data_IF_368790893855
#
_entry.id   IF_368790893855
#
_cell.length_a   1.000
_cell.length_b   1.000
_cell.length_c   1.000
_cell.angle_alpha   90.00
_cell.angle_beta   90.00
_cell.angle_gamma   90.00
#
_symmetry.space_group_name_H-M   'P 1'
#
loop_
_entity.id
_entity.type
_entity.pdbx_description
1 polymer ?
#
# COMPACT_ATOMS: atom_id res chain seq x y z
N UNK A 1 2.48 2.67 -7.86
CA UNK A 1 2.41 2.37 -6.22
C UNK A 1 1.72 1.42 -5.35
N UNK A 2 2.32 0.92 -4.71
CA UNK A 2 2.07 -0.48 -3.85
C UNK A 2 1.73 -0.04 -2.56
N UNK A 3 0.14 0.06 -1.85
CA UNK A 3 -0.16 -0.17 -0.71
C UNK A 3 0.78 -1.43 0.43
N UNK A 4 1.61 -1.24 1.10
CA UNK A 4 2.21 -2.18 1.89
C UNK A 4 1.41 -2.70 3.03
N UNK A 5 0.65 -4.37 2.98
CA UNK A 5 0.03 -4.85 3.93
C UNK A 5 1.04 -6.12 4.69
N UNK A 6 2.00 -6.34 4.66
CA UNK A 6 3.01 -7.01 5.58
C UNK A 6 4.68 -6.56 4.38
N UNK A 7 5.79 -7.30 5.55
CA UNK A 7 7.07 -7.65 4.70
C UNK A 7 7.35 -8.29 6.09
N UNK A 8 9.04 -8.82 5.47
CA UNK A 8 9.77 -9.19 6.18
C UNK A 8 9.95 -8.83 7.78
N UNK A 9 10.16 -7.62 7.51
CA UNK A 9 11.03 -6.97 9.11
C UNK A 9 9.76 -7.08 9.95
N UNK A 10 10.00 -6.87 11.46
CA UNK A 10 9.52 -6.85 12.69
C UNK A 10 8.26 -5.52 12.45
N UNK A 11 7.39 -6.00 13.40
CA UNK A 11 5.96 -4.80 13.30
C UNK A 11 5.89 -4.41 11.68
N UNK A 12 5.69 -5.09 10.27
CA UNK A 12 5.40 -4.45 9.14
C UNK A 12 6.15 -3.76 8.47
N UNK A 13 7.30 -3.27 9.03
CA UNK A 13 8.33 -1.99 8.56
C UNK A 13 8.76 -2.70 7.25
N UNK A 14 8.80 -1.60 6.67
CA UNK A 14 9.72 -1.73 5.45
C UNK A 14 11.00 -0.53 5.42
N UNK A 15 12.48 -0.47 4.52
CA UNK A 15 12.78 0.75 4.13
C UNK A 15 12.86 0.62 3.09
N UNK A 16 12.44 1.97 2.48
CA UNK A 16 12.81 2.73 0.61
C UNK A 16 13.94 3.65 0.78
N UNK A 17 13.90 3.68 -0.16
CA UNK A 17 15.28 4.65 -0.90
C UNK A 17 14.21 5.33 -1.95
N UNK A 18 14.37 6.54 -1.97
CA UNK A 18 13.30 7.43 -3.02
C UNK A 18 14.17 8.68 -3.84
N UNK A 19 15.29 7.81 -4.01
CA UNK A 19 16.71 8.77 -4.37
C UNK A 19 16.03 9.06 -6.12
N UNK A 20 15.20 8.06 -6.60
CA UNK A 20 14.45 8.32 -8.04
C UNK A 20 13.61 8.84 -8.54
N UNK A 21 13.00 9.82 -7.04
CA UNK A 21 11.35 10.51 -6.91
C UNK A 21 11.67 11.75 -7.04
N UNK A 22 12.91 11.92 -5.32
CA UNK A 22 13.20 13.06 -4.88
C UNK A 22 14.35 13.59 -4.62
N UNK A 23 15.69 12.87 -4.94
CA UNK A 23 17.01 13.00 -4.85
C UNK A 23 16.87 12.59 -3.90
N UNK A 24 16.43 12.50 -2.68
CA UNK A 24 16.42 12.27 -0.85
C UNK A 24 17.46 10.58 -1.44
N UNK A 25 18.79 9.92 -0.84
CA UNK A 25 19.22 8.97 -0.94
C UNK A 25 19.37 8.42 0.75
N UNK A 26 18.51 8.80 1.66
CA UNK A 26 18.48 8.54 2.79
C UNK A 26 17.30 7.63 3.22
N UNK A 27 17.26 6.18 3.90
CA UNK A 27 16.49 5.26 4.09
C UNK A 27 15.25 5.97 4.89
N UNK A 28 13.62 5.95 3.76
CA UNK A 28 12.50 6.26 4.67
C UNK A 28 11.57 5.09 5.29
N UNK A 29 11.30 4.95 6.46
CA UNK A 29 10.53 4.02 7.28
C UNK A 29 9.18 4.45 6.40
N UNK A 30 8.62 2.38 6.02
CA UNK A 30 6.90 2.86 5.95
C UNK A 30 6.85 1.82 6.73
N UNK A 31 5.34 1.47 7.30
CA UNK A 31 4.68 0.49 7.56
C UNK A 31 3.57 0.30 7.44
N UNK A 32 3.54 -1.13 7.51
CA UNK A 32 2.23 -1.65 7.32
C UNK A 32 1.21 -1.45 8.48
N UNK A 33 -0.31 -1.71 8.43
CA UNK A 33 -1.16 -1.64 9.39
C UNK A 33 -0.77 -2.75 10.46
N UNK A 34 -0.72 -2.74 11.49
CA UNK A 34 -0.73 -3.98 12.65
C UNK A 34 -1.51 -5.24 12.42
N UNK A 35 -2.46 -4.70 11.92
CA UNK A 35 -3.77 -5.82 11.60
C UNK A 35 -3.63 -6.58 10.22
N UNK A 36 -3.48 -5.62 9.38
CA UNK A 36 -2.66 -6.37 7.99
C UNK A 36 -1.67 -7.14 8.09
N UNK A 37 -0.30 -6.92 9.26
CA UNK A 37 0.83 -7.24 9.06
C UNK A 37 0.71 -8.81 10.35
N UNK A 38 -0.09 -8.23 11.32
CA UNK A 38 -0.23 -9.94 11.86
C UNK A 38 -1.10 -10.75 11.00
N UNK A 39 -2.17 -10.46 10.86
CA UNK A 39 -2.93 -10.86 9.81
C UNK A 39 -2.50 -11.84 8.53
N UNK A 40 -1.82 -11.36 7.99
CA UNK A 40 -0.68 -12.25 6.76
C UNK A 40 0.12 -13.04 7.49
N UNK A 41 1.15 -12.75 8.52
CA UNK A 41 2.33 -13.40 8.65
C UNK A 41 1.38 -14.94 9.76
N UNK A 42 0.37 -14.69 10.24
CA UNK A 42 -0.57 -15.61 10.96
C UNK A 42 -1.06 -16.88 9.96
N UNK A 43 -1.73 -16.09 8.75
CA UNK A 43 -2.61 -16.68 7.77
C UNK A 43 -2.28 -16.57 6.38
N UNK A 44 -2.67 -17.89 5.40
CA UNK A 44 -2.27 -17.32 3.92
C UNK A 44 -2.67 -16.10 3.31
N UNK A 45 -2.03 -15.73 2.66
CA UNK A 45 -2.37 -14.44 1.37
C UNK A 45 -3.80 -14.84 0.71
N UNK A 46 -4.26 -16.05 0.43
CA UNK A 46 -5.45 -16.49 -0.19
C UNK A 46 -6.47 -16.07 0.74
N UNK A 47 -6.42 -16.19 2.01
CA UNK A 47 -7.52 -15.59 2.88
C UNK A 47 -7.86 -14.49 2.82
N UNK A 48 -6.65 -13.25 2.44
CA UNK A 48 -7.10 -12.01 2.28
C UNK A 48 -7.87 -11.71 1.28
N UNK A 49 -7.11 -12.45 0.02
CA UNK A 49 -8.04 -12.67 -1.63
C UNK A 49 -9.39 -12.46 -1.32
N UNK A 50 -9.86 -14.24 -0.24
CA UNK A 50 -10.86 -14.65 0.02
C UNK A 50 -11.40 -13.67 0.75
N UNK A 51 -11.05 -12.50 1.58
CA UNK A 51 -12.17 -11.89 2.36
C UNK A 51 -13.17 -10.53 1.59
N UNK A 52 -12.47 -10.38 0.59
CA UNK A 52 -13.19 -9.55 -0.49
C UNK A 52 -12.96 -7.67 0.25
N UNK A 53 -11.51 -7.70 0.64
CA UNK A 53 -11.37 -6.57 1.68
C UNK A 53 -11.30 -6.01 0.10
N UNK A 54 -11.74 -4.05 0.83
CA UNK A 54 -11.63 -3.09 -0.37
C UNK A 54 -10.70 -2.07 0.38
N UNK A 55 -10.25 -1.23 -0.83
CA UNK A 55 -9.65 -0.07 -0.22
C UNK A 55 -10.00 1.21 -1.63
N UNK A 56 -10.09 2.63 -0.63
CA UNK A 56 -10.87 3.45 -1.21
C UNK A 56 -9.53 4.69 -0.86
N UNK A 57 -9.34 5.18 -1.58
CA UNK A 57 -8.13 6.11 -1.42
C UNK A 57 -8.34 7.65 -2.16
N UNK A 58 -7.88 8.85 -2.07
CA UNK A 58 -8.00 9.72 -2.83
C UNK A 58 -7.76 9.60 -4.46
N UNK A 59 -8.14 10.66 -5.01
CA UNK A 59 -7.64 10.33 -6.77
C UNK A 59 -6.14 10.63 -6.84
N UNK A 60 -5.44 9.88 -8.06
CA UNK A 60 -3.97 10.30 -8.04
C UNK A 60 -3.57 11.62 -8.37
N UNK A 61 -2.41 11.82 -7.87
CA UNK A 61 -2.03 13.20 -7.68
C UNK A 61 -0.22 13.12 -7.72
N UNK A 62 0.49 14.28 -8.30
CA UNK A 62 1.38 14.17 -8.28
C UNK A 62 2.36 14.63 -7.07
N UNK A 63 1.37 15.11 -5.59
CA UNK A 63 1.90 15.18 -4.26
C UNK A 63 3.22 14.12 -3.71
N UNK A 64 4.25 13.89 -3.88
CA UNK A 64 4.93 12.78 -3.23
C UNK A 64 4.63 11.98 -2.24
N UNK A 65 4.86 13.39 -1.30
CA UNK A 65 4.50 12.91 0.02
C UNK A 65 3.23 13.06 0.60
N UNK A 66 1.87 13.30 -0.16
CA UNK A 66 0.57 12.83 0.45
C UNK A 66 -0.29 11.77 -0.08
N UNK A 67 -0.54 11.37 0.71
CA UNK A 67 -1.67 9.81 0.45
C UNK A 67 -2.57 9.85 1.55
N UNK A 68 -4.21 9.57 1.39
CA UNK A 68 -4.72 9.44 2.47
C UNK A 68 -5.93 7.98 1.77
N UNK A 69 -6.31 7.50 2.24
CA UNK A 69 -7.14 6.69 1.91
C UNK A 69 -7.43 5.61 3.52
N UNK A 70 -8.64 4.66 2.86
CA UNK A 70 -8.99 3.98 4.09
C UNK A 70 -9.42 2.26 3.62
N UNK A 71 -9.10 0.70 3.94
CA UNK A 71 -8.88 0.12 4.00
C UNK A 71 -10.19 -0.65 4.51
N UNK A 72 -10.83 -1.62 3.98
CA UNK A 72 -12.15 -1.99 4.57
C UNK A 72 -11.83 -3.50 4.59
N UNK A 73 -11.73 -4.23 5.82
CA UNK A 73 -11.41 -5.55 6.21
C UNK A 73 -12.29 -5.94 6.73
N UNK A 74 -12.96 -7.12 6.85
CA UNK A 74 -13.84 -8.29 7.05
C UNK A 74 -13.49 -8.48 8.17
N UNK A 75 -13.99 -8.51 9.79
CA UNK A 75 -13.64 -8.73 10.89
C UNK A 75 -13.15 -10.08 11.04
N UNK A 76 -13.47 -11.31 10.20
CA UNK A 76 -13.30 -12.82 10.63
C UNK A 76 -11.52 -12.95 10.06
N UNK A 77 -11.39 -11.63 8.80
CA UNK A 77 -9.39 -12.12 8.35
C UNK A 77 -8.70 -11.40 9.62
N UNK A 78 -9.64 -10.60 10.77
CA UNK A 78 -8.23 -9.77 11.96
C UNK A 78 -8.76 -10.59 12.61
N UNK A 79 -9.66 -11.28 13.08
CA UNK A 79 -10.03 -12.07 14.51
C UNK A 79 -10.88 -13.34 13.64
N UNK A 80 -10.26 -14.38 14.29
CA UNK A 80 -10.96 -15.86 14.14
C UNK A 80 -11.99 -16.44 14.62
N UNK A 81 -12.23 -15.32 15.85
CA UNK A 81 -13.57 -15.69 17.02
C UNK A 81 -14.51 -14.65 16.35
N UNK A 82 -14.52 -13.87 15.64
CA UNK A 82 -15.74 -13.10 14.65
C UNK A 82 -16.79 -13.97 13.67
N UNK A 83 -18.11 -14.44 14.32
CA UNK A 83 -19.00 -14.73 13.96
C UNK A 83 -19.65 -13.68 13.15
N UNK A 84 -19.17 -12.72 13.27
CA UNK A 84 -19.72 -11.34 12.28
C UNK A 84 -18.87 -10.60 11.00
N UNK A 85 -19.61 -10.76 9.68
CA UNK A 85 -18.94 -10.24 8.49
C UNK A 85 -18.63 -8.77 9.00
N UNK A 86 -18.29 -8.38 10.02
CA UNK A 86 -19.09 -6.81 10.36
C UNK A 86 -17.54 -6.37 9.02
N UNK A 87 -17.35 -5.41 9.13
CA UNK A 87 -16.64 -4.61 7.90
C UNK A 87 -15.47 -3.45 8.85
N UNK A 88 -14.46 -3.94 9.30
CA UNK A 88 -13.27 -2.53 10.29
C UNK A 88 -12.97 -1.77 9.30
N UNK A 89 -13.15 -0.77 9.03
CA UNK A 89 -11.86 0.89 8.25
C UNK A 89 -11.05 0.93 9.11
N UNK A 90 -10.11 0.84 8.29
CA UNK A 90 -8.64 1.29 8.86
C UNK A 90 -8.15 2.76 7.58
N UNK A 91 -7.93 3.84 8.96
CA UNK A 91 -6.81 4.72 7.88
C UNK A 91 -5.75 4.86 7.70
N UNK A 92 -5.44 5.25 5.79
CA UNK A 92 -4.30 4.80 5.24
C UNK A 92 -3.70 6.24 5.17
N UNK A 93 -2.29 6.17 5.15
CA UNK A 93 -1.58 7.54 4.58
C UNK A 93 -0.45 7.02 4.56
N UNK A 94 0.76 8.55 4.05
CA UNK A 94 2.05 7.95 3.37
C UNK A 94 3.11 6.86 3.83
N UNK A 95 2.63 6.24 5.38
CA UNK A 95 3.46 6.15 5.75
C UNK A 95 3.12 4.45 5.24
N UNK A 96 2.11 4.19 4.39
CA UNK A 96 1.69 2.96 4.26
C UNK A 96 2.01 2.74 2.65
N UNK A 97 2.19 3.73 2.05
CA UNK A 97 2.54 3.66 0.26
C UNK A 97 3.70 3.23 -0.08
N UNK A 98 4.18 2.55 -0.49
CA UNK A 98 5.53 2.69 -1.53
C UNK A 98 5.22 2.73 -2.92
N UNK A 99 5.97 4.24 -2.87
CA UNK A 99 5.60 4.82 -4.49
C UNK A 99 6.79 3.80 -5.62
N UNK A 100 5.89 3.98 -6.67
CA UNK A 100 6.96 3.61 -7.64
C UNK A 100 8.12 4.15 -8.34
N UNK A 101 9.24 3.50 -8.26
CA UNK A 101 10.47 3.90 -7.97
C UNK A 101 11.31 4.08 -7.00
N UNK A 102 10.62 3.95 -5.99
CA UNK A 102 11.81 3.72 -4.39
C UNK A 102 11.89 2.12 -4.43
N UNK A 103 13.03 2.27 -3.97
CA UNK A 103 13.89 0.47 -4.10
C UNK A 103 13.72 0.10 -2.67
N UNK A 104 13.36 -0.82 -2.87
CA UNK A 104 13.42 -1.53 -1.30
C UNK A 104 14.53 -2.22 -0.63
N UNK A 105 15.27 -1.91 0.49
CA UNK A 105 16.55 -1.86 1.12
C UNK A 105 16.50 -2.17 2.24
N UNK A 106 17.20 -3.38 2.74
CA UNK A 106 17.16 -3.88 4.19
C UNK A 106 15.66 -4.59 4.84
N UNK A 107 15.39 -5.06 3.10
CA UNK A 107 13.67 -5.56 3.45
C UNK A 107 13.62 -7.06 2.82
N UNK A 108 13.72 -8.18 2.95
CA UNK A 108 13.86 -8.95 1.35
C UNK A 108 12.59 -9.17 1.04
N UNK A 109 11.67 -8.82 1.35
CA UNK A 109 10.15 -9.09 0.70
C UNK A 109 9.03 -7.84 1.60
N UNK A 110 8.39 -7.95 0.37
CA UNK A 110 6.73 -7.23 1.01
C UNK A 110 5.50 -7.96 -0.07
N UNK A 111 4.24 -7.55 1.27
CA UNK A 111 3.41 -8.04 0.27
C UNK A 111 2.52 -6.37 0.52
N UNK A 112 2.22 -6.47 -0.94
CA UNK A 112 1.28 -5.20 -0.93
C UNK A 112 0.31 -5.14 -2.48
N UNK A 113 -0.96 -4.09 -1.95
CA UNK A 113 -2.08 -3.74 -2.96
C UNK A 113 -1.66 -2.63 -4.20
N UNK A 114 -1.73 -3.01 -5.26
CA UNK A 114 -1.37 -1.86 -6.46
C UNK A 114 -2.51 -0.78 -6.16
N UNK A 115 -2.72 0.44 -5.73
CA UNK A 115 -3.08 1.16 -6.04
C UNK A 115 -3.42 2.27 -6.73
N UNK A 116 -2.39 2.50 -7.56
CA UNK A 116 -1.97 3.53 -8.92
C UNK A 116 -0.77 2.65 -9.54
N UNK A 117 -0.93 2.83 -10.80
CA UNK A 117 -0.84 1.69 -12.10
C UNK A 117 -0.94 2.69 -13.23
N UNK A 118 0.16 2.29 -14.49
CA UNK A 118 0.88 2.93 -15.40
C UNK A 118 0.88 4.72 -15.09
N UNK A 119 0.18 5.37 -15.95
CA UNK A 119 0.83 7.02 -15.73
C UNK A 119 -0.14 7.62 -14.64
N UNK A 120 -0.99 6.61 -13.47
CA UNK A 120 -1.32 7.39 -12.13
C UNK A 120 -0.47 7.29 -11.27
N UNK A 121 0.74 6.64 -11.24
CA UNK A 121 2.02 6.31 -10.35
C UNK A 121 2.01 7.72 -10.19
N UNK A 122 2.57 8.01 -8.89
CA UNK A 122 3.04 9.57 -8.43
C UNK A 122 4.56 9.76 -8.72
N UNK A 123 5.15 8.68 -9.38
CA UNK A 123 6.77 9.10 -10.52
C UNK A 123 5.96 9.35 -11.78
N UNK A 124 5.15 8.90 -12.29
CA UNK A 124 4.73 9.22 -13.40
C UNK A 124 3.99 10.54 -13.73
N UNK A 125 3.14 10.76 -12.65
CA UNK A 125 2.57 12.40 -12.78
C UNK A 125 3.55 13.54 -12.23
N UNK A 126 5.01 13.45 -11.79
CA UNK A 126 6.16 14.15 -11.46
C UNK A 126 6.98 14.26 -12.61
N UNK A 127 6.80 12.94 -13.38
CA UNK A 127 7.91 13.02 -14.58
C UNK A 127 7.44 13.90 -15.63
N UNK A 128 5.71 13.43 -15.81
CA UNK A 128 5.55 14.23 -17.04
C UNK A 128 5.19 15.39 -16.86
N UNK A 129 5.73 16.28 -17.63
CA UNK A 129 5.42 18.31 -17.49
C UNK A 129 4.00 18.05 -17.92
N UNK A 130 3.10 17.47 -17.85
CA UNK A 130 1.77 17.37 -18.35
C UNK A 130 0.54 17.95 -17.45
N UNK A 131 0.15 18.99 -17.31
CA UNK A 131 -0.92 19.14 -16.46
C UNK A 131 -1.92 18.36 -16.43
N UNK A 132 -1.82 17.41 -14.97
CA UNK A 132 -2.69 16.58 -14.72
C UNK A 132 -4.18 17.36 -14.31
N UNK A 133 -5.16 17.28 -14.85
CA UNK A 133 -6.33 17.73 -14.92
C UNK A 133 -6.93 17.30 -13.24
N UNK A 134 -7.56 17.82 -12.84
CA UNK A 134 -7.81 17.00 -11.38
C UNK A 134 -9.00 16.76 -11.42
N UNK A 135 -9.05 15.35 -11.39
CA UNK A 135 -10.62 14.84 -11.71
C UNK A 135 -11.18 14.35 -9.81
N UNK A 136 -11.72 15.64 -9.76
CA UNK A 136 -12.31 15.77 -8.45
C UNK A 136 -13.64 14.81 -7.57
N UNK A 137 -14.04 13.82 -8.90
CA UNK A 137 -14.23 12.76 -8.28
C UNK A 137 -14.15 11.24 -8.90
N UNK A 138 -12.99 10.75 -8.31
CA UNK A 138 -12.77 9.36 -8.57
C UNK A 138 -12.64 8.94 -7.60
N UNK A 139 -13.75 8.07 -6.84
CA UNK A 139 -12.93 6.66 -5.76
C UNK A 139 -12.19 5.48 -6.52
N UNK A 140 -11.07 5.24 -6.28
CA UNK A 140 -10.82 3.78 -6.54
C UNK A 140 -10.92 3.31 -5.64
N UNK A 141 -12.12 2.19 -5.99
CA UNK A 141 -12.55 0.76 -5.44
C UNK A 141 -11.66 -0.06 -6.04
N UNK A 142 -10.85 -0.25 -5.65
CA UNK A 142 -9.92 -1.59 -6.43
C UNK A 142 -10.06 -3.04 -5.39
N UNK A 143 -10.48 -4.23 -6.08
CA UNK A 143 -10.52 -5.94 -5.16
C UNK A 143 -8.94 -5.83 -5.18
N UNK A 144 -8.59 -6.48 -3.94
CA UNK A 144 -7.20 -6.45 -3.66
C UNK A 144 -6.89 -7.44 -4.40
N UNK A 145 -5.68 -7.33 -5.28
CA UNK A 145 -4.89 -8.04 -5.40
C UNK A 145 -3.36 -8.05 -5.01
N UNK A 146 -3.35 -8.92 -4.45
CA UNK A 146 -1.99 -8.74 -3.80
C UNK A 146 -0.53 -9.29 -4.81
N UNK A 147 0.33 -8.29 -4.36
CA UNK A 147 1.44 -8.54 -5.56
C UNK A 147 3.11 -8.90 -3.86
N UNK A 148 3.34 -9.98 -4.18
CA UNK A 148 4.59 -10.20 -3.46
C UNK A 148 5.64 -9.79 -3.82
N UNK A 149 7.04 -8.34 -3.48
CA UNK A 149 7.64 -8.09 -4.27
C UNK A 149 8.97 -8.21 -4.05
N UNK A 150 9.99 -8.81 -4.11
CA UNK A 150 10.87 -9.43 -3.41
C UNK A 150 12.39 -8.40 -3.86
N UNK A 151 13.09 -7.87 -2.78
CA UNK A 151 14.49 -7.53 -3.14
C UNK A 151 15.13 -8.20 -3.93
N UNK A 152 16.01 -7.20 -5.12
CA UNK A 152 16.65 -7.99 -6.02
C UNK A 152 17.75 -7.55 -5.17
N UNK A 153 18.94 -8.56 -4.53
CA UNK A 153 20.01 -8.32 -4.20
C UNK A 153 20.82 -7.78 -5.60
#
# INVERSE_FOLDING_TARGET
>A
DLLLLSSSEPAGMAYIETSNLDGESNLKIRQALPCSASAIKNQNIEDLIASESTVECDPPSGAIYEFKGVINIKKSFTMKTARSDEVISYPLGTSQLLPRGCKLQNTDWVYGVVVYAGNHTKLMLNSMRTIAKRILNFTMKTTIRVLKCEARI
#
